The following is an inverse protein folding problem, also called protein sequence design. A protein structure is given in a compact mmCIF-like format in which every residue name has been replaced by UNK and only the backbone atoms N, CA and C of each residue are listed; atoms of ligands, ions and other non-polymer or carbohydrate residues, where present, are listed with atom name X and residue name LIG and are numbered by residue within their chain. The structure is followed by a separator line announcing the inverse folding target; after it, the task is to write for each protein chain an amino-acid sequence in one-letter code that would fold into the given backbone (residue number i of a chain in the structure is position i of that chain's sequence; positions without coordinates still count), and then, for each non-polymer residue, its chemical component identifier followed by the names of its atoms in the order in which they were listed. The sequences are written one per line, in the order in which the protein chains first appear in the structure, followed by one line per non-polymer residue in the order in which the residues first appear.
data_IF_911812597388
#
_entry.id   IF_911812597388
#
_cell.length_a   1.000
_cell.length_b   1.000
_cell.length_c   1.000
_cell.angle_alpha   90.00
_cell.angle_beta   90.00
_cell.angle_gamma   90.00
#
_symmetry.space_group_name_H-M   'P 1'
#
loop_
_entity.id
_entity.type
_entity.pdbx_description
1 polymer ?
#
# COMPACT_ATOMS: atom_id res chain seq x y z
N UNK A 1 -8.45 6.88 33.64
CA UNK A 1 -7.33 7.08 32.17
C UNK A 1 -7.26 6.07 31.30
N UNK A 2 -7.23 4.87 31.13
CA UNK A 2 -7.16 4.15 29.97
C UNK A 2 -8.70 4.70 28.70
N UNK A 3 -9.79 4.80 29.66
CA UNK A 3 -11.05 5.11 28.83
C UNK A 3 -11.45 6.19 28.67
N UNK A 4 -10.68 7.18 29.21
CA UNK A 4 -10.91 8.79 28.21
C UNK A 4 -9.90 9.16 27.18
N UNK A 5 -8.59 7.81 26.42
CA UNK A 5 -7.45 7.86 25.12
C UNK A 5 -8.97 6.95 24.71
N UNK A 6 -9.43 5.97 25.24
CA UNK A 6 -10.81 5.34 24.00
C UNK A 6 -11.77 5.75 23.66
N UNK A 7 -12.10 7.35 24.27
CA UNK A 7 -13.04 7.77 24.02
C UNK A 7 -12.96 8.77 22.97
N UNK A 8 -11.59 9.41 23.26
CA UNK A 8 -11.40 10.34 22.26
C UNK A 8 -10.62 9.44 20.62
N UNK A 9 -10.48 8.42 20.69
CA UNK A 9 -10.30 7.90 19.54
C UNK A 9 -11.85 7.52 18.71
N UNK A 10 -12.77 7.21 19.60
CA UNK A 10 -14.12 7.46 18.63
C UNK A 10 -14.64 8.18 17.89
N UNK A 11 -14.11 9.43 18.04
CA UNK A 11 -14.24 10.38 17.11
C UNK A 11 -13.57 9.90 15.64
N UNK A 12 -12.12 9.73 15.56
CA UNK A 12 -11.53 9.65 14.41
C UNK A 12 -11.88 7.81 13.65
N UNK A 13 -12.26 7.13 14.21
CA UNK A 13 -12.69 5.90 13.50
C UNK A 13 -12.52 5.35 12.37
N UNK A 14 -13.37 6.54 11.57
CA UNK A 14 -13.76 6.66 10.34
C UNK A 14 -12.16 6.95 9.45
N UNK A 15 -11.51 7.87 9.62
CA UNK A 15 -10.18 8.12 8.96
C UNK A 15 -9.10 7.13 9.36
N UNK A 16 -9.14 6.75 10.21
CA UNK A 16 -8.11 4.77 10.92
C UNK A 16 -8.30 4.00 10.22
N UNK A 17 -9.87 3.78 10.38
CA UNK A 17 -9.95 2.01 9.51
C UNK A 17 -9.43 2.33 7.89
N UNK A 18 -10.10 3.29 7.31
CA UNK A 18 -9.90 3.69 6.02
C UNK A 18 -8.04 3.45 5.70
N UNK A 19 -7.28 4.40 6.46
CA UNK A 19 -6.06 4.35 6.50
C UNK A 19 -5.36 2.92 7.10
N UNK A 20 -6.02 1.78 7.69
CA UNK A 20 -5.64 0.84 7.99
C UNK A 20 -6.12 -0.47 6.55
N UNK A 21 -6.63 -0.10 6.01
CA UNK A 21 -7.56 -0.58 4.57
C UNK A 21 -6.97 -0.08 3.37
N UNK A 22 -6.36 0.97 3.30
CA UNK A 22 -5.61 1.81 2.12
C UNK A 22 -4.09 0.88 2.73
N UNK A 23 -3.44 0.63 3.45
CA UNK A 23 -2.03 0.31 3.95
C UNK A 23 -2.11 -1.39 3.75
N UNK A 24 -2.87 -2.17 4.02
CA UNK A 24 -3.31 -3.25 3.71
C UNK A 24 -3.40 -3.60 2.31
N UNK A 25 -4.05 -3.00 1.03
CA UNK A 25 -3.77 -2.93 -0.24
C UNK A 25 -2.63 -2.44 -0.55
N UNK A 26 -2.18 -1.33 -0.02
CA UNK A 26 -0.61 -1.27 -0.02
C UNK A 26 0.36 -2.56 -0.48
N UNK A 27 0.25 -3.42 0.45
CA UNK A 27 0.77 -4.03 1.04
C UNK A 27 0.60 -5.65 -0.25
N UNK A 28 -0.67 -5.45 -0.15
CA UNK A 28 -1.24 -6.61 -1.06
C UNK A 28 -0.67 -6.46 -2.67
N UNK A 29 -0.39 -4.85 -3.12
CA UNK A 29 0.17 -4.54 -4.20
C UNK A 29 1.60 -4.96 -4.11
N UNK A 30 2.41 -4.48 -2.89
CA UNK A 30 3.65 -4.92 -2.49
C UNK A 30 4.67 -6.13 -3.04
N UNK A 31 3.59 -7.23 -2.55
CA UNK A 31 3.31 -8.55 -2.23
C UNK A 31 3.68 -9.10 -3.77
N UNK A 32 2.22 -8.21 -4.94
CA UNK A 32 2.00 -9.01 -5.86
C UNK A 32 3.30 -8.62 -6.90
N UNK A 33 4.17 -7.92 -7.01
CA UNK A 33 5.14 -7.28 -7.54
C UNK A 33 6.13 -8.25 -7.52
N UNK A 34 6.93 -9.14 -6.46
CA UNK A 34 7.55 -10.53 -6.25
C UNK A 34 7.22 -11.71 -7.16
N UNK A 35 5.73 -11.89 -7.08
CA UNK A 35 5.22 -12.58 -7.80
C UNK A 35 5.16 -12.47 -9.42
N UNK A 36 4.90 -11.15 -10.12
CA UNK A 36 4.88 -11.20 -11.23
C UNK A 36 6.28 -11.53 -11.73
N UNK A 37 7.33 -10.74 -10.89
CA UNK A 37 8.80 -10.92 -11.04
C UNK A 37 8.85 -12.29 -11.51
N UNK A 38 8.92 -13.32 -10.39
CA UNK A 38 8.95 -15.10 -10.80
C UNK A 38 8.39 -15.17 -11.55
N UNK A 39 6.88 -14.60 -12.24
CA UNK A 39 6.49 -15.32 -13.69
C UNK A 39 7.08 -14.53 -15.03
N UNK A 40 8.05 -13.72 -14.67
CA UNK A 40 8.57 -12.76 -15.61
C UNK A 40 9.92 -13.73 -15.95
N UNK A 41 10.91 -14.20 -14.67
CA UNK A 41 11.50 -14.64 -14.60
C UNK A 41 11.69 -16.76 -15.54
N UNK A 42 10.53 -17.02 -14.77
CA UNK A 42 10.17 -18.27 -15.72
C UNK A 42 9.85 -18.16 -17.10
N UNK A 43 8.87 -17.08 -17.15
CA UNK A 43 8.23 -17.32 -18.58
C UNK A 43 8.90 -16.35 -19.78
N UNK A 44 9.65 -15.52 -19.26
CA UNK A 44 10.83 -14.51 -20.19
C UNK A 44 12.07 -15.20 -20.54
N UNK A 45 12.24 -15.08 -18.90
CA UNK A 45 14.18 -15.27 -19.27
C UNK A 45 14.23 -16.66 -19.32
N UNK A 46 13.85 -17.34 -18.65
CA UNK A 46 14.11 -18.77 -19.02
C UNK A 46 13.41 -19.47 -20.52
N UNK A 47 12.22 -18.74 -21.19
CA UNK A 47 12.65 -18.74 -22.72
C UNK A 47 12.89 -18.19 -23.79
N UNK A 48 14.06 -17.33 -22.73
CA UNK A 48 14.95 -16.53 -24.28
C UNK A 48 14.31 -15.55 -24.72
N UNK A 49 12.94 -15.48 -24.65
CA UNK A 49 12.17 -14.15 -25.45
C UNK A 49 12.15 -12.90 -25.27
N UNK A 50 12.72 -11.55 -25.63
CA UNK A 50 13.23 -11.02 -24.99
C UNK A 50 11.94 -9.61 -25.24
N UNK A 51 10.81 -10.37 -26.15
CA UNK A 51 9.98 -9.36 -26.57
C UNK A 51 8.48 -9.28 -25.27
N UNK A 52 8.87 -10.82 -24.59
CA UNK A 52 7.74 -10.77 -23.64
C UNK A 52 8.66 -10.22 -22.10
N UNK A 53 9.75 -10.16 -21.91
CA UNK A 53 11.04 -9.70 -20.96
C UNK A 53 10.30 -8.06 -21.30
N UNK A 54 10.06 -7.29 -22.48
CA UNK A 54 10.34 -6.19 -22.42
C UNK A 54 8.40 -5.55 -21.81
N UNK A 55 7.54 -6.86 -21.87
CA UNK A 55 6.26 -6.20 -22.02
C UNK A 55 6.03 -6.55 -20.54
N UNK A 56 6.68 -7.69 -20.23
CA UNK A 56 6.06 -8.08 -17.95
C UNK A 56 7.26 -6.80 -17.33
N UNK A 57 8.27 -6.16 -17.67
CA UNK A 57 8.73 -5.40 -17.64
C UNK A 57 8.55 -3.91 -17.10
N UNK A 58 7.46 -3.69 -18.66
CA UNK A 58 6.92 -2.32 -18.58
C UNK A 58 5.65 -2.57 -17.86
N UNK A 59 4.87 -3.90 -17.41
CA UNK A 59 3.65 -4.53 -16.94
C UNK A 59 4.10 -3.19 -15.36
N UNK A 60 5.59 -4.05 -14.58
CA UNK A 60 6.03 -4.31 -13.54
C UNK A 60 6.32 -2.67 -13.39
N UNK A 61 6.65 -1.98 -14.41
CA UNK A 61 7.07 -0.61 -14.19
C UNK A 61 5.88 0.01 -13.57
N UNK A 62 4.54 -0.19 -14.15
CA UNK A 62 3.30 1.01 -14.58
C UNK A 62 2.78 0.34 -13.13
N UNK A 63 2.57 -1.20 -12.64
CA UNK A 63 2.32 -1.55 -11.10
C UNK A 63 3.10 -0.86 -10.16
N UNK A 64 3.88 -0.67 -10.10
CA UNK A 64 5.02 -0.13 -9.33
C UNK A 64 4.74 1.38 -8.85
N UNK A 65 4.35 1.99 -10.14
CA UNK A 65 4.22 3.52 -10.08
C UNK A 65 2.25 3.30 -9.17
N UNK A 66 1.46 2.44 -9.74
CA UNK A 66 0.07 2.77 -9.10
C UNK A 66 0.52 2.61 -7.71
N UNK A 67 1.34 1.10 -7.23
CA UNK A 67 1.39 0.64 -6.15
C UNK A 67 2.11 1.98 -5.01
N UNK A 68 2.93 2.86 -5.49
CA UNK A 68 3.64 3.89 -4.88
C UNK A 68 2.54 4.74 -4.63
N UNK A 69 1.72 5.51 -5.79
CA UNK A 69 0.03 6.10 -5.74
C UNK A 69 -0.46 5.77 -4.82
N UNK A 70 -0.52 4.71 -4.89
CA UNK A 70 -1.95 3.88 -3.46
C UNK A 70 -1.01 3.97 -2.18
N UNK A 71 0.34 3.65 -2.03
CA UNK A 71 1.39 3.79 -0.76
C UNK A 71 1.10 5.27 -0.61
N UNK A 72 1.14 6.05 -1.16
CA UNK A 72 1.34 7.93 -0.66
C UNK A 72 0.04 7.79 -0.22
N UNK A 73 -1.08 7.76 -0.68
CA UNK A 73 -2.71 8.06 -0.35
C UNK A 73 -2.41 7.13 0.94
N UNK A 74 -2.13 5.86 0.95
CA UNK A 74 -2.31 4.96 2.75
C UNK A 74 -1.68 6.18 3.62
N UNK A 75 -0.62 6.25 3.53
CA UNK A 75 0.40 7.33 4.14
C UNK A 75 -0.18 8.51 4.57
N UNK A 76 -1.01 9.58 3.67
CA UNK A 76 -1.59 10.49 3.94
C UNK A 76 -2.93 10.47 4.93
N UNK A 77 -3.54 9.43 4.73
CA UNK A 77 -4.70 8.92 5.82
C UNK A 77 -4.09 8.42 7.15
N UNK A 78 -3.03 7.39 6.89
CA UNK A 78 -2.26 7.30 8.41
C UNK A 78 -2.02 8.56 9.09
N UNK A 79 -0.98 9.33 8.13
CA UNK A 79 -0.31 10.68 9.16
C UNK A 79 -2.10 11.99 9.26
N UNK A 80 -2.73 11.71 8.82
CA UNK A 80 -4.00 12.67 8.97
C UNK A 80 -5.28 11.98 10.38
N UNK A 81 -4.83 10.66 10.44
CA UNK A 81 -5.28 9.83 11.60
C UNK A 81 -4.45 10.16 12.81
N UNK A 82 -3.18 9.91 12.64
CA UNK A 82 -2.31 10.26 13.59
C UNK A 82 -1.88 11.52 14.04
N UNK A 83 -2.13 12.50 13.37
CA UNK A 83 -2.27 14.24 13.97
C UNK A 83 -3.69 14.43 14.66
N UNK A 84 -4.46 13.59 13.42
CA UNK A 84 -5.92 13.78 15.27
C UNK A 84 -6.25 13.20 16.02
N UNK A 85 -5.41 12.26 16.09
CA UNK A 85 -4.96 11.49 17.23
C UNK A 85 -4.36 12.06 18.61
N UNK A 86 -3.23 12.75 17.56
CA UNK A 86 -2.50 13.79 18.64
C UNK A 86 -2.92 15.06 19.31
N UNK A 87 -3.71 16.05 18.43
CA UNK A 87 -4.66 17.08 18.53
C UNK A 87 -5.91 17.27 19.41
N UNK A 88 -6.30 15.90 19.64
CA UNK A 88 -7.22 15.31 20.93
C UNK A 88 -6.28 14.81 22.20
N UNK A 89 -5.48 14.52 22.84
CA UNK A 89 -4.19 14.83 23.75
C UNK A 89 -3.96 16.41 24.15
N UNK A 90 -4.60 16.67 25.24
CA UNK A 90 -4.71 17.10 26.12
C UNK A 90 -2.83 17.86 26.40
#
# INVERSE_FOLDING_TARGET
MFQTLIAQIKEYKKPSFLSSLFMALEVMFEISIPFVMANLLDKGVQQSNMSNIWFYDGLMLVCAFLSLFCGMQSARYAAVASAGFAKNLP
#
